data_IF_053820523697
#
_entry.id   IF_053820523697
#
_cell.length_a   1.000
_cell.length_b   1.000
_cell.length_c   1.000
_cell.angle_alpha   90.00
_cell.angle_beta   90.00
_cell.angle_gamma   90.00
#
_symmetry.space_group_name_H-M   'P 1'
#
loop_
_entity.id
_entity.type
_entity.pdbx_description
1 polymer ?
#
# COMPACT_ATOMS: atom_id res chain seq x y z
N UNK A 1 58.97 18.38 -28.04
CA UNK A 1 57.81 18.02 -27.97
C UNK A 1 57.69 16.90 -26.77
N UNK A 2 56.32 17.58 -25.40
CA UNK A 2 56.44 16.64 -24.82
C UNK A 2 54.87 15.93 -24.83
N UNK A 3 55.24 14.71 -24.20
CA UNK A 3 54.21 14.00 -23.71
C UNK A 3 53.64 14.30 -22.56
N UNK A 4 52.17 14.31 -22.70
CA UNK A 4 51.10 15.01 -21.87
C UNK A 4 50.32 13.37 -20.72
N UNK A 5 50.42 13.21 -20.24
CA UNK A 5 50.38 12.15 -19.16
C UNK A 5 49.29 13.10 -18.05
N UNK A 6 47.98 12.05 -18.66
CA UNK A 6 46.72 13.20 -18.04
C UNK A 6 46.19 11.44 -16.86
N UNK A 7 46.38 11.97 -15.65
CA UNK A 7 45.77 11.06 -14.49
C UNK A 7 44.27 11.11 -14.58
N UNK A 8 43.90 9.70 -14.58
CA UNK A 8 42.58 9.06 -14.35
C UNK A 8 41.62 9.39 -12.78
N UNK A 9 40.71 10.11 -13.18
CA UNK A 9 39.96 10.45 -11.85
C UNK A 9 38.16 10.57 -12.55
N UNK A 10 37.24 9.40 -12.44
CA UNK A 10 35.84 9.57 -12.56
C UNK A 10 35.80 8.73 -11.44
N UNK A 11 35.91 9.05 -9.77
CA UNK A 11 35.01 8.51 -8.91
C UNK A 11 33.73 9.14 -8.87
N UNK A 12 32.47 8.67 -9.38
CA UNK A 12 31.10 8.78 -9.48
C UNK A 12 30.29 7.75 -9.89
N UNK A 13 31.18 6.79 -9.29
CA UNK A 13 29.75 5.49 -8.58
C UNK A 13 29.61 5.50 -7.36
N UNK A 14 28.36 6.08 -6.99
CA UNK A 14 28.33 5.82 -5.13
C UNK A 14 27.60 7.03 -4.83
N UNK A 15 26.07 6.64 -5.46
CA UNK A 15 24.82 7.49 -4.37
C UNK A 15 23.51 6.93 -4.74
N UNK A 16 23.47 5.65 -5.01
CA UNK A 16 22.14 4.67 -5.33
C UNK A 16 21.62 4.80 -3.49
N UNK A 17 21.34 5.91 -3.39
CA UNK A 17 20.20 6.02 -1.35
C UNK A 17 19.33 4.85 -1.31
N UNK A 18 19.42 3.90 -0.97
CA UNK A 18 18.90 2.80 -0.40
C UNK A 18 19.07 3.33 0.74
N UNK A 19 17.48 4.13 1.26
CA UNK A 19 17.51 4.91 2.56
C UNK A 19 17.06 3.61 3.29
N UNK A 20 18.30 2.57 3.44
CA UNK A 20 18.39 1.35 4.33
C UNK A 20 18.13 2.46 5.77
N UNK A 21 17.10 2.02 6.62
CA UNK A 21 16.91 2.57 8.06
C UNK A 21 18.13 2.08 8.62
N UNK A 22 18.57 2.79 9.63
CA UNK A 22 19.92 1.49 10.30
C UNK A 22 18.86 0.83 10.95
N UNK A 23 19.62 -0.24 10.64
CA UNK A 23 19.35 -1.96 11.25
C UNK A 23 19.41 -1.93 12.93
N UNK A 24 18.01 -1.57 13.57
CA UNK A 24 17.94 -1.38 15.03
C UNK A 24 17.25 -2.99 15.24
N UNK A 25 18.11 -3.15 16.63
CA UNK A 25 17.86 -4.25 17.45
C UNK A 25 16.24 -4.65 17.22
N UNK A 26 15.28 -3.60 17.72
CA UNK A 26 14.24 -3.94 17.97
C UNK A 26 13.62 -3.99 16.48
N UNK A 27 12.31 -4.52 16.02
CA UNK A 27 11.95 -4.86 14.95
C UNK A 27 10.88 -3.98 14.56
N UNK A 28 10.89 -3.15 13.30
CA UNK A 28 10.17 -1.92 12.53
C UNK A 28 9.04 -1.57 13.17
N UNK A 29 8.01 -3.25 13.25
CA UNK A 29 6.32 -2.98 13.99
C UNK A 29 6.42 -3.61 15.39
N UNK A 30 7.78 -3.93 16.02
CA UNK A 30 7.34 -3.17 17.27
C UNK A 30 7.71 -1.95 17.80
N UNK A 31 8.55 -1.19 16.72
CA UNK A 31 8.64 0.59 17.22
C UNK A 31 7.35 0.93 16.81
N UNK A 32 7.18 0.58 15.43
CA UNK A 32 5.45 1.33 15.28
C UNK A 32 4.44 0.46 16.71
N UNK A 33 4.42 -0.21 16.74
CA UNK A 33 3.14 -0.47 17.89
C UNK A 33 3.53 -0.06 19.86
N UNK A 34 5.18 0.62 19.63
CA UNK A 34 5.70 1.31 20.29
C UNK A 34 5.04 3.10 20.52
N UNK A 35 5.15 3.70 19.20
CA UNK A 35 5.02 4.83 18.72
C UNK A 35 2.94 4.77 18.83
N UNK A 36 2.57 4.02 18.42
CA UNK A 36 0.88 4.16 18.61
C UNK A 36 0.80 3.77 20.23
N UNK A 37 1.67 3.33 21.09
CA UNK A 37 1.06 3.15 22.50
C UNK A 37 0.24 1.93 22.21
N UNK A 38 0.46 1.05 21.71
CA UNK A 38 -0.10 -0.03 22.06
C UNK A 38 0.20 -1.08 22.22
N UNK A 39 1.80 -1.30 23.01
CA UNK A 39 2.36 -2.04 23.77
C UNK A 39 1.65 -2.07 25.23
N UNK A 40 1.22 -3.18 26.09
CA UNK A 40 1.18 -2.93 26.98
C UNK A 40 2.22 -3.52 29.00
N UNK A 41 1.99 -2.43 29.64
CA UNK A 41 2.33 -3.18 31.14
C UNK A 41 3.86 -3.35 31.30
N UNK A 42 4.65 -3.86 31.46
CA UNK A 42 5.96 -4.20 31.36
C UNK A 42 6.90 -4.45 29.87
N UNK A 43 5.69 -5.33 29.23
CA UNK A 43 6.91 -4.97 27.53
C UNK A 43 6.84 -3.71 26.78
N UNK A 44 5.95 -2.89 27.39
CA UNK A 44 6.12 -1.42 26.90
C UNK A 44 7.35 -0.91 27.14
N UNK A 45 7.49 -0.59 28.81
CA UNK A 45 8.54 -0.35 29.79
C UNK A 45 10.04 -1.41 29.14
N UNK A 46 9.79 -1.91 28.84
CA UNK A 46 11.08 -2.87 28.29
C UNK A 46 11.62 -2.24 26.59
N UNK A 47 10.68 -2.38 25.95
CA UNK A 47 10.74 -1.90 24.60
C UNK A 47 11.30 -0.25 24.53
N UNK A 48 10.55 0.19 25.58
CA UNK A 48 10.85 1.70 25.69
C UNK A 48 12.14 1.74 26.60
N UNK A 49 12.48 1.27 27.29
CA UNK A 49 13.85 1.14 28.10
C UNK A 49 15.23 0.68 27.15
N UNK A 50 14.91 -0.41 25.84
CA UNK A 50 15.81 -0.41 24.86
C UNK A 50 15.67 0.36 23.81
N UNK A 51 14.64 0.46 23.15
CA UNK A 51 14.66 1.93 22.21
C UNK A 51 15.35 2.86 22.64
N UNK A 52 14.96 3.46 23.78
CA UNK A 52 16.01 4.75 24.71
C UNK A 52 17.63 4.72 24.52
N UNK A 53 17.91 3.49 24.64
CA UNK A 53 19.53 3.27 24.25
C UNK A 53 20.45 2.95 22.88
N UNK A 54 19.05 2.44 22.11
CA UNK A 54 19.60 2.17 20.59
C UNK A 54 19.63 3.51 19.33
N UNK A 55 20.61 4.40 19.01
CA UNK A 55 20.24 5.30 17.92
C UNK A 55 19.84 4.09 16.66
N UNK A 56 19.43 3.87 16.45
CA UNK A 56 19.06 3.35 15.25
C UNK A 56 17.48 3.35 15.83
N UNK A 57 17.23 2.74 16.74
CA UNK A 57 15.71 3.09 16.82
C UNK A 57 15.21 4.32 17.61
N UNK A 58 15.65 5.32 17.71
CA UNK A 58 15.63 6.95 18.15
C UNK A 58 15.23 7.17 16.75
N UNK A 59 16.29 7.09 15.47
CA UNK A 59 16.39 7.56 14.34
C UNK A 59 14.70 6.61 13.78
N UNK A 60 14.55 5.72 13.59
CA UNK A 60 13.04 5.64 13.37
C UNK A 60 12.12 5.67 14.26
N UNK A 61 11.85 6.17 15.14
CA UNK A 61 10.66 6.44 15.63
C UNK A 61 10.43 8.04 15.44
N UNK A 62 11.92 9.14 15.49
CA UNK A 62 11.91 10.01 14.61
C UNK A 62 11.60 10.88 13.69
N UNK A 63 11.78 9.34 12.53
CA UNK A 63 11.32 9.78 11.13
C UNK A 63 9.38 9.30 10.93
N UNK A 64 9.13 8.73 12.24
CA UNK A 64 7.26 8.55 12.39
C UNK A 64 6.95 9.85 13.26
N UNK A 65 7.46 10.34 13.65
CA UNK A 65 7.00 11.38 14.48
C UNK A 65 6.87 12.37 13.22
N UNK A 66 7.69 12.43 12.62
CA UNK A 66 8.32 13.64 11.22
C UNK A 66 6.70 13.30 10.61
N UNK A 67 6.59 12.11 9.41
CA UNK A 67 5.74 11.83 8.99
C UNK A 67 4.21 12.16 9.49
N UNK A 68 3.95 11.87 10.95
CA UNK A 68 2.74 12.25 11.47
C UNK A 68 2.69 14.00 11.72
N UNK A 69 3.72 14.41 11.59
CA UNK A 69 3.86 16.39 11.87
C UNK A 69 3.52 16.44 10.10
N UNK A 70 4.08 16.03 9.21
CA UNK A 70 3.77 16.39 7.60
C UNK A 70 2.35 15.97 7.40
N UNK A 71 1.71 14.86 7.83
CA UNK A 71 0.25 14.54 7.88
C UNK A 71 -0.53 15.62 8.42
N UNK A 72 -0.15 15.93 9.58
CA UNK A 72 -1.06 17.01 10.45
C UNK A 72 -0.88 18.45 9.45
N UNK A 73 0.63 18.67 8.79
CA UNK A 73 0.50 19.98 8.08
C UNK A 73 -0.17 20.24 6.94
N UNK A 74 -0.51 18.43 5.79
CA UNK A 74 -1.29 18.39 5.08
C UNK A 74 -2.74 18.46 5.40
N UNK A 75 -3.23 18.16 6.41
CA UNK A 75 -4.84 18.23 7.27
C UNK A 75 -4.72 20.19 7.16
N UNK A 76 -4.04 20.17 8.11
CA UNK A 76 -4.10 21.99 8.08
C UNK A 76 -4.70 22.77 6.80
N UNK A 77 -3.61 22.70 6.03
CA UNK A 77 -3.75 23.11 4.75
C UNK A 77 -4.99 22.90 3.75
N UNK A 78 -5.95 21.46 4.20
CA UNK A 78 -6.92 20.70 2.82
C UNK A 78 -7.99 21.89 3.87
N UNK A 79 -9.40 21.75 3.44
CA UNK A 79 -10.31 22.69 3.59
C UNK A 79 -10.98 21.45 4.47
N UNK A 80 -11.04 21.74 6.02
CA UNK A 80 -11.52 20.89 6.73
C UNK A 80 -13.16 19.93 6.07
N UNK A 81 -12.83 18.80 6.99
CA UNK A 81 -13.52 17.56 6.58
C UNK A 81 -14.90 18.05 7.43
N UNK A 82 -16.07 17.71 6.91
CA UNK A 82 -17.09 18.04 7.26
C UNK A 82 -17.15 17.45 8.53
N UNK A 83 -17.62 18.58 9.60
CA UNK A 83 -17.85 17.88 10.92
C UNK A 83 -18.96 16.68 11.06
N UNK A 84 -18.07 15.74 12.12
CA UNK A 84 -18.46 14.40 12.13
C UNK A 84 -20.22 14.91 12.92
N UNK A 85 -21.41 14.18 12.00
CA UNK A 85 -22.26 14.28 12.69
C UNK A 85 -22.67 14.17 13.89
N UNK A 86 -23.76 15.05 14.75
CA UNK A 86 -23.98 14.79 16.16
C UNK A 86 -24.23 13.32 16.44
N UNK A 87 -25.15 13.00 15.78
CA UNK A 87 -25.74 11.62 15.42
C UNK A 87 -24.70 10.58 16.09
N UNK A 88 -24.24 10.71 15.25
CA UNK A 88 -22.67 9.72 15.12
C UNK A 88 -21.50 9.71 16.58
N UNK A 89 -21.31 11.47 16.83
CA UNK A 89 -20.31 11.69 17.99
C UNK A 89 -21.68 10.90 19.30
N UNK A 90 -22.90 11.23 19.28
CA UNK A 90 -24.35 10.82 20.12
C UNK A 90 -23.81 9.04 20.60
N UNK A 91 -23.47 8.54 19.53
CA UNK A 91 -23.58 6.96 19.51
C UNK A 91 -22.27 6.23 19.44
N UNK A 92 -21.34 7.05 19.86
CA UNK A 92 -19.95 6.62 19.97
C UNK A 92 -19.61 6.75 21.62
N UNK A 93 -20.28 8.10 21.73
CA UNK A 93 -20.08 8.55 23.53
C UNK A 93 -21.14 7.26 24.23
N UNK A 94 -21.81 6.72 23.44
CA UNK A 94 -22.63 5.39 23.97
C UNK A 94 -22.07 4.32 24.19
N UNK A 95 -21.51 4.13 23.38
CA UNK A 95 -20.18 2.64 23.09
C UNK A 95 -19.14 2.95 24.06
N UNK A 96 -18.86 4.06 23.67
CA UNK A 96 -17.56 4.43 24.90
C UNK A 96 -17.98 3.72 26.28
N UNK A 97 -19.13 4.48 26.64
CA UNK A 97 -19.56 4.14 28.03
C UNK A 97 -19.65 3.25 28.79
N UNK A 98 -20.26 2.09 27.51
CA UNK A 98 -20.51 0.86 27.56
C UNK A 98 -19.35 0.02 28.01
N UNK A 99 -17.71 0.76 27.73
CA UNK A 99 -16.75 -0.15 27.30
C UNK A 99 -16.00 0.13 28.53
N UNK A 100 -15.91 1.53 29.23
CA UNK A 100 -15.38 2.58 30.52
C UNK A 100 -15.72 2.11 31.57
N UNK A 101 -17.19 1.41 31.51
CA UNK A 101 -17.58 0.97 32.66
C UNK A 101 -16.99 -0.25 33.36
N UNK A 102 -16.08 -1.28 32.34
CA UNK A 102 -15.22 -1.83 32.56
C UNK A 102 -13.82 -1.74 33.44
N UNK A 103 -13.55 -0.10 32.56
CA UNK A 103 -12.01 -0.62 33.13
C UNK A 103 -11.63 0.68 34.36
N UNK A 104 -12.94 1.42 34.41
CA UNK A 104 -12.63 2.60 36.01
C UNK A 104 -13.01 1.63 37.07
N UNK A 105 -13.90 0.55 37.17
CA UNK A 105 -13.89 -0.51 37.95
C UNK A 105 -12.77 -1.63 38.20
N UNK A 106 -11.56 -1.50 37.79
CA UNK A 106 -10.43 -2.36 38.21
C UNK A 106 -9.82 -1.23 38.41
N UNK A 107 -9.41 -0.38 38.14
CA UNK A 107 -8.48 1.17 38.47
C UNK A 107 -8.60 0.97 39.77
N UNK A 108 -10.02 1.02 40.47
CA UNK A 108 -10.38 1.39 41.31
C UNK A 108 -9.93 0.53 42.82
N UNK A 109 -10.22 -1.09 42.35
CA UNK A 109 -9.48 -2.00 42.72
C UNK A 109 -8.09 -2.02 43.18
N UNK A 110 -7.59 -1.65 42.27
CA UNK A 110 -6.16 -1.77 42.29
C UNK A 110 -5.11 -0.75 43.47
N UNK A 111 -6.02 0.56 43.23
CA UNK A 111 -5.81 1.53 44.36
C UNK A 111 -6.36 1.15 45.57
N UNK A 112 -6.87 0.15 46.16
CA UNK A 112 -6.75 -0.43 47.10
C UNK A 112 -5.62 -1.26 47.65
N UNK A 113 -4.70 -1.85 46.45
CA UNK A 113 -3.83 -2.47 47.01
C UNK A 113 -2.56 -2.47 47.26
N UNK A 114 -1.75 -1.43 46.87
CA UNK A 114 -0.76 -0.89 47.13
C UNK A 114 -0.32 -0.77 48.29
N UNK A 115 0.08 -1.29 49.11
CA UNK A 115 0.69 -0.75 50.61
C UNK A 115 1.18 -2.31 51.22
N UNK A 116 1.74 -2.99 50.56
CA UNK A 116 2.84 -4.00 51.22
C UNK A 116 4.11 -4.07 50.31
N UNK A 117 5.38 -2.92 50.87
CA UNK A 117 6.30 -3.02 49.83
C UNK A 117 7.25 -4.64 50.25
N UNK A 118 8.06 -4.94 49.25
CA UNK A 118 9.17 -5.78 49.34
C UNK A 118 10.13 -5.75 48.22
N UNK A 119 11.56 -6.16 48.59
CA UNK A 119 13.02 -5.76 47.99
C UNK A 119 13.40 -7.12 47.28
N UNK A 120 14.05 -7.03 46.40
CA UNK A 120 14.96 -8.35 45.81
C UNK A 120 14.38 -9.28 44.95
N UNK A 121 14.84 -9.42 43.72
CA UNK A 121 16.60 -9.33 43.26
C UNK A 121 16.30 -10.62 41.82
N UNK A 122 17.46 -9.57 40.87
CA UNK A 122 18.23 -9.87 40.11
C UNK A 122 17.93 -11.66 39.01
N UNK A 123 18.24 -11.27 37.79
CA UNK A 123 18.67 -12.03 36.83
C UNK A 123 17.56 -13.39 36.16
N UNK A 124 17.49 -13.56 35.13
CA UNK A 124 18.19 -14.46 33.61
C UNK A 124 17.51 -14.22 32.86
N UNK A 125 18.01 -13.92 31.75
CA UNK A 125 18.61 -14.18 30.02
C UNK A 125 18.08 -15.82 30.05
N UNK A 126 17.01 -16.14 29.19
CA UNK A 126 16.89 -17.43 28.32
C UNK A 126 15.78 -17.26 27.16
N UNK A 127 16.11 -17.59 25.74
CA UNK A 127 15.90 -17.62 24.50
C UNK A 127 15.45 -18.75 24.35
N UNK A 128 14.16 -19.31 23.96
CA UNK A 128 13.64 -20.39 23.16
C UNK A 128 13.00 -19.89 21.58
N UNK A 129 14.04 -19.17 20.94
CA UNK A 129 13.27 -19.61 19.48
C UNK A 129 13.12 -21.13 18.58
N UNK A 130 12.23 -21.35 19.08
CA UNK A 130 11.89 -22.99 17.97
C UNK A 130 11.40 -22.17 16.66
N UNK A 131 12.10 -22.27 15.21
CA UNK A 131 11.39 -22.24 14.04
C UNK A 131 12.24 -23.18 13.41
N UNK A 132 11.02 -23.72 12.35
CA UNK A 132 12.20 -24.70 11.45
C UNK A 132 12.24 -26.24 11.66
N UNK A 133 10.86 -27.50 11.00
CA UNK A 133 11.14 -27.30 9.99
C UNK A 133 9.34 -27.96 9.36
N UNK A 134 8.98 -27.30 8.03
CA UNK A 134 7.94 -28.44 7.25
C UNK A 134 8.54 -28.49 6.26
N UNK A 135 8.12 -29.50 5.88
CA UNK A 135 8.88 -29.53 4.63
C UNK A 135 8.20 -29.13 3.09
N UNK A 136 8.87 -28.68 1.93
CA UNK A 136 9.09 -28.59 0.73
C UNK A 136 8.60 -29.76 0.02
N UNK A 137 7.15 -29.81 -0.36
CA UNK A 137 6.55 -30.40 -1.36
C UNK A 137 7.09 -30.52 -2.80
N UNK A 138 7.82 -31.08 -3.26
CA UNK A 138 8.55 -31.09 -4.72
C UNK A 138 7.41 -32.22 -5.13
N UNK A 139 6.74 -31.77 -6.77
CA UNK A 139 5.77 -32.39 -7.27
C UNK A 139 6.65 -31.88 -8.71
N UNK A 140 7.88 -32.40 -9.23
CA UNK A 140 8.05 -33.03 -10.89
C UNK A 140 7.26 -34.39 -10.89
N UNK A 141 6.41 -33.82 -11.82
CA UNK A 141 6.50 -34.56 -13.58
C UNK A 141 5.51 -35.98 -13.16
N UNK A 142 4.08 -36.09 -13.71
CA UNK A 142 4.09 -37.07 -14.85
C UNK A 142 2.72 -36.28 -15.20
N UNK A 143 2.63 -36.13 -16.73
CA UNK A 143 1.70 -35.93 -17.68
C UNK A 143 1.54 -36.73 -18.39
N UNK A 144 0.39 -37.68 -18.71
CA UNK A 144 0.38 -38.31 -20.02
C UNK A 144 -0.28 -37.62 -20.83
N UNK A 145 0.58 -37.98 -22.31
CA UNK A 145 -0.01 -37.46 -23.64
C UNK A 145 -1.31 -37.86 -23.98
N UNK A 146 -2.16 -36.69 -24.45
CA UNK A 146 -3.12 -37.21 -25.50
C UNK A 146 -3.12 -35.94 -26.38
N UNK A 147 -3.27 -36.61 -27.70
CA UNK A 147 -3.17 -36.31 -29.23
C UNK A 147 -3.97 -35.17 -29.58
N UNK A 148 -3.75 -34.74 -30.81
CA UNK A 148 -4.34 -33.95 -32.03
C UNK A 148 -5.57 -33.81 -32.02
N UNK A 149 -5.97 -33.19 -32.33
CA UNK A 149 -6.31 -32.28 -34.16
C UNK A 149 -8.15 -31.54 -34.34
N UNK A 150 -8.51 -30.71 -35.06
CA UNK A 150 -8.62 -29.69 -35.30
C UNK A 150 -9.73 -28.89 -34.91
N UNK A 151 -9.55 -27.34 -35.82
CA UNK A 151 -11.01 -25.94 -35.83
C UNK A 151 -11.69 -26.53 -36.70
N UNK A 152 -13.18 -26.64 -36.39
CA UNK A 152 -13.46 -25.63 -37.87
C UNK A 152 -14.25 -24.51 -36.67
N UNK A 153 -13.69 -23.36 -38.02
CA UNK A 153 -14.49 -21.70 -37.90
C UNK A 153 -16.52 -22.28 -38.18
N UNK A 154 -16.89 -21.02 -37.87
CA UNK A 154 -17.96 -20.26 -38.94
C UNK A 154 -19.03 -19.49 -38.05
N UNK A 155 -18.82 -18.20 -38.24
CA UNK A 155 -19.85 -17.19 -38.31
C UNK A 155 -21.11 -17.30 -37.98
N UNK A 156 -20.94 -15.92 -36.98
CA UNK A 156 -22.21 -15.18 -37.19
C UNK A 156 -23.85 -15.20 -36.04
N UNK A 157 -24.28 -14.36 -35.76
CA UNK A 157 -25.53 -14.05 -35.51
C UNK A 157 -25.55 -12.56 -34.30
N UNK A 158 -25.81 -11.45 -35.57
CA UNK A 158 -26.08 -10.24 -34.68
C UNK A 158 -27.54 -10.28 -33.87
N UNK A 159 -27.33 -9.61 -32.09
CA UNK A 159 -27.85 -8.53 -32.15
C UNK A 159 -27.39 -7.89 -30.83
N UNK A 160 -28.20 -6.69 -30.71
CA UNK A 160 -27.95 -5.48 -29.53
C UNK A 160 -26.85 -4.49 -29.31
N UNK A 161 -27.42 -3.37 -29.40
CA UNK A 161 -26.56 -1.82 -29.88
C UNK A 161 -26.45 -1.76 -28.43
N UNK A 162 -25.74 -2.01 -27.49
CA UNK A 162 -25.14 -1.30 -26.05
C UNK A 162 -23.77 -1.04 -26.65
N UNK A 163 -22.99 0.14 -26.34
CA UNK A 163 -21.42 0.31 -26.40
C UNK A 163 -20.96 -0.04 -24.94
N UNK A 164 -21.17 -1.29 -25.36
CA UNK A 164 -19.87 -2.11 -24.29
C UNK A 164 -18.58 -1.42 -25.76
N UNK A 165 -17.85 -0.74 -24.37
CA UNK A 165 -16.22 -0.28 -24.91
C UNK A 165 -15.90 -1.85 -24.95
N UNK A 166 -14.66 -2.02 -25.99
CA UNK A 166 -14.20 -3.40 -26.13
C UNK A 166 -12.77 -3.53 -24.83
N UNK A 167 -13.63 -4.05 -23.94
CA UNK A 167 -13.11 -4.52 -22.31
C UNK A 167 -12.38 -5.45 -23.10
N UNK A 168 -10.93 -5.38 -22.95
CA UNK A 168 -10.05 -7.27 -23.27
C UNK A 168 -10.54 -7.81 -21.90
N UNK A 169 -11.18 -8.96 -21.75
CA UNK A 169 -11.63 -9.53 -20.46
C UNK A 169 -10.70 -10.39 -19.71
N UNK A 170 -9.61 -10.60 -20.49
CA UNK A 170 -7.86 -10.75 -19.74
C UNK A 170 -7.67 -9.46 -18.59
N UNK A 171 -8.20 -8.35 -18.90
CA UNK A 171 -7.51 -7.06 -18.41
C UNK A 171 -8.46 -6.93 -17.45
N UNK A 172 -9.26 -7.96 -16.76
CA UNK A 172 -10.03 -7.80 -15.83
C UNK A 172 -9.51 -7.72 -14.33
N UNK A 173 -9.22 -6.92 -13.46
CA UNK A 173 -8.64 -6.72 -12.44
C UNK A 173 -9.62 -7.53 -11.18
N UNK A 174 -9.26 -8.88 -10.81
CA UNK A 174 -10.00 -9.23 -9.73
C UNK A 174 -9.40 -8.35 -8.14
N UNK A 175 -10.60 -8.57 -7.23
CA UNK A 175 -10.12 -7.86 -6.15
C UNK A 175 -8.95 -8.35 -5.36
N UNK A 176 -8.91 -9.65 -5.35
CA UNK A 176 -7.54 -10.65 -5.08
C UNK A 176 -6.24 -10.24 -5.36
N UNK A 177 -6.26 -9.71 -6.87
CA UNK A 177 -5.13 -9.49 -7.46
C UNK A 177 -5.04 -8.07 -7.39
N UNK A 178 -5.90 -6.85 -6.42
CA UNK A 178 -5.14 -5.90 -6.45
C UNK A 178 -4.17 -5.38 -5.24
N UNK A 179 -4.52 -5.94 -4.17
CA UNK A 179 -3.33 -6.25 -3.38
C UNK A 179 -2.01 -6.77 -3.62
N UNK A 180 -1.98 -7.71 -4.39
CA UNK A 180 -0.36 -7.67 -5.57
C UNK A 180 -0.28 -6.76 -6.54
N UNK A 181 -0.94 -6.13 -6.98
CA UNK A 181 -1.13 -4.50 -7.90
C UNK A 181 -0.52 -3.67 -7.18
N UNK A 182 -0.90 -3.07 -6.14
CA UNK A 182 -0.50 -2.51 -4.97
C UNK A 182 0.56 -2.59 -4.45
N UNK A 183 1.41 -3.60 -3.59
CA UNK A 183 2.13 -4.10 -3.16
C UNK A 183 3.40 -4.43 -3.55
N UNK A 184 3.21 -4.52 -5.56
CA UNK A 184 3.97 -4.79 -6.46
C UNK A 184 4.96 -2.75 -6.29
N UNK A 185 3.97 -2.31 -5.99
CA UNK A 185 4.13 -0.34 -6.09
C UNK A 185 3.92 0.00 -7.60
N UNK A 186 2.80 0.05 -7.13
CA UNK A 186 2.25 1.44 -8.52
C UNK A 186 3.30 2.70 -8.77
N UNK A 187 4.85 2.10 -9.07
CA UNK A 187 5.77 3.03 -9.11
C UNK A 187 5.41 3.87 -10.65
N UNK A 188 5.06 5.12 -10.15
CA UNK A 188 5.06 6.00 -11.31
C UNK A 188 6.51 6.40 -12.37
N UNK A 189 7.36 5.90 -11.58
CA UNK A 189 8.78 5.49 -12.11
C UNK A 189 8.57 4.36 -13.49
N UNK A 190 8.90 4.37 -14.57
CA UNK A 190 8.44 3.42 -15.75
C UNK A 190 7.12 3.22 -15.98
N UNK A 191 6.25 4.01 -16.43
CA UNK A 191 4.58 3.95 -17.27
C UNK A 191 5.49 3.35 -19.04
N UNK A 192 6.80 3.41 -19.32
CA UNK A 192 7.06 3.93 -20.39
C UNK A 192 6.60 4.99 -21.22
N UNK A 193 5.69 5.61 -22.36
CA UNK A 193 5.64 6.29 -22.90
C UNK A 193 4.92 7.39 -22.09
N UNK A 194 3.71 6.73 -20.98
CA UNK A 194 2.78 7.59 -20.33
C UNK A 194 3.80 7.72 -18.58
N UNK A 195 5.15 7.87 -18.65
CA UNK A 195 5.90 8.22 -17.94
C UNK A 195 6.37 9.66 -18.23
N UNK A 196 5.70 10.56 -19.12
CA UNK A 196 5.60 11.78 -19.67
C UNK A 196 4.31 12.20 -19.24
N UNK A 197 4.26 13.52 -18.65
CA UNK A 197 3.01 14.05 -17.88
C UNK A 197 2.08 14.07 -18.76
N UNK A 198 2.48 14.85 -20.34
CA UNK A 198 1.99 15.57 -21.38
C UNK A 198 1.06 14.67 -21.81
N UNK A 199 1.68 13.52 -22.15
CA UNK A 199 1.30 12.53 -23.10
C UNK A 199 0.34 10.93 -22.20
N UNK A 200 0.53 11.38 -20.96
CA UNK A 200 -0.23 10.95 -19.87
C UNK A 200 -1.74 11.47 -19.72
N UNK A 201 -1.41 13.16 -19.55
CA UNK A 201 -3.10 13.94 -19.69
C UNK A 201 -3.93 13.48 -21.33
N UNK A 202 -2.82 13.35 -22.47
CA UNK A 202 -3.38 12.90 -23.87
C UNK A 202 -3.93 11.71 -23.63
N UNK A 203 -3.75 10.89 -22.81
CA UNK A 203 -4.10 9.50 -22.69
C UNK A 203 -5.43 9.30 -22.31
N UNK A 204 -5.39 10.24 -20.60
CA UNK A 204 -6.53 10.71 -19.98
C UNK A 204 -7.76 11.00 -20.22
N UNK A 205 -7.34 12.34 -21.28
CA UNK A 205 -8.47 12.46 -21.95
C UNK A 205 -9.18 11.84 -23.43
N UNK A 206 -8.50 10.81 -23.91
CA UNK A 206 -9.03 9.82 -24.67
C UNK A 206 -9.84 9.17 -24.30
N UNK A 207 -9.48 8.84 -23.13
CA UNK A 207 -10.45 8.01 -22.36
C UNK A 207 -11.34 8.13 -21.29
N UNK A 208 -11.43 9.71 -21.60
CA UNK A 208 -12.66 10.24 -21.09
C UNK A 208 -12.52 11.11 -19.54
N UNK A 209 -11.60 11.00 -19.10
CA UNK A 209 -10.81 11.51 -17.94
C UNK A 209 -10.51 12.67 -17.95
N UNK A 210 -9.85 13.74 -17.22
CA UNK A 210 -9.53 15.15 -17.11
C UNK A 210 -8.39 15.11 -17.17
N UNK A 211 -7.79 16.39 -18.12
CA UNK A 211 -6.09 15.97 -18.14
C UNK A 211 -5.46 16.49 -17.18
N UNK A 212 -5.55 16.72 -15.96
CA UNK A 212 -5.10 16.69 -14.46
C UNK A 212 -5.37 15.93 -13.89
N UNK A 213 -5.92 14.72 -14.01
CA UNK A 213 -6.72 13.84 -13.22
C UNK A 213 -5.69 13.28 -12.14
N UNK A 214 -5.90 13.54 -10.71
CA UNK A 214 -4.60 12.94 -9.99
C UNK A 214 -4.99 11.45 -10.22
N UNK A 215 -3.89 10.87 -10.13
CA UNK A 215 -3.79 9.22 -10.16
C UNK A 215 -3.59 8.62 -8.65
N UNK A 216 -4.49 7.46 -8.11
CA UNK A 216 -3.81 7.17 -6.64
C UNK A 216 -2.50 6.38 -7.06
N UNK A 217 -2.44 5.56 -7.76
CA UNK A 217 -1.29 4.96 -8.13
C UNK A 217 -1.39 4.64 -10.13
N UNK A 218 0.39 4.15 -10.35
CA UNK A 218 -0.40 3.90 -11.80
C UNK A 218 1.04 2.61 -12.03
N UNK A 219 0.94 1.40 -13.15
CA UNK A 219 2.19 0.79 -12.97
C UNK A 219 2.02 -0.01 -13.81
N UNK A 220 2.88 -0.76 -14.59
CA UNK A 220 2.91 -1.90 -16.04
C UNK A 220 2.22 -3.11 -15.41
N UNK A 221 1.32 -3.57 -16.06
CA UNK A 221 0.96 -4.95 -15.87
C UNK A 221 1.03 -6.07 -17.27
N UNK A 222 1.69 -7.33 -16.97
CA UNK A 222 1.67 -8.07 -18.22
C UNK A 222 0.39 -8.98 -17.18
N UNK A 223 -0.72 -9.46 -18.61
CA UNK A 223 -1.21 -10.62 -18.05
C UNK A 223 -1.51 -11.12 -19.86
N UNK A 224 -0.92 -12.69 -19.62
CA UNK A 224 -0.56 -13.62 -20.82
C UNK A 224 0.60 -12.55 -21.70
N UNK A 225 0.78 -12.74 -23.00
CA UNK A 225 1.56 -11.85 -23.76
C UNK A 225 0.97 -10.32 -24.13
N UNK A 226 0.43 -9.91 -23.43
CA UNK A 226 -0.35 -8.42 -23.54
C UNK A 226 0.23 -7.30 -22.35
N UNK A 227 1.01 -6.72 -22.72
CA UNK A 227 1.41 -5.48 -22.07
C UNK A 227 0.81 -4.61 -22.30
N UNK A 228 0.30 -3.83 -20.75
CA UNK A 228 -0.61 -2.97 -20.86
C UNK A 228 0.02 -2.14 -19.28
N UNK A 229 -0.72 -0.75 -19.20
CA UNK A 229 -0.37 0.54 -18.22
C UNK A 229 -1.62 0.87 -17.31
N UNK A 230 -1.62 0.08 -16.21
CA UNK A 230 -2.94 -0.21 -15.05
C UNK A 230 -2.79 1.63 -14.56
N UNK A 231 -4.09 2.26 -14.14
CA UNK A 231 -4.15 3.54 -13.87
C UNK A 231 -5.28 3.68 -12.60
N UNK A 232 -5.16 4.27 -11.46
CA UNK A 232 -6.48 4.09 -10.40
C UNK A 232 -6.43 5.13 -10.16
N UNK A 233 -8.06 5.67 -10.50
CA UNK A 233 -8.42 7.25 -10.60
C UNK A 233 -9.52 7.00 -9.41
N UNK A 234 -9.43 7.89 -8.66
CA UNK A 234 -10.33 8.64 -8.01
C UNK A 234 -11.50 9.24 -8.67
N UNK A 235 -12.91 8.94 -8.76
CA UNK A 235 -13.81 9.41 -9.23
C UNK A 235 -14.82 9.91 -8.37
N UNK A 236 -15.99 10.87 -8.81
CA UNK A 236 -16.37 11.75 -7.84
C UNK A 236 -17.60 10.74 -7.76
N UNK A 237 -18.03 10.45 -6.54
CA UNK A 237 -19.74 9.41 -6.59
C UNK A 237 -20.95 9.90 -6.79
N UNK A 238 -21.29 8.90 -7.65
CA UNK A 238 -22.70 9.03 -8.10
C UNK A 238 -23.58 9.65 -7.31
N UNK A 239 -23.82 9.37 -6.28
CA UNK A 239 -24.54 9.45 -5.15
C UNK A 239 -24.18 10.92 -4.28
N UNK A 240 -24.76 12.02 -4.50
CA UNK A 240 -24.43 12.93 -3.72
C UNK A 240 -23.94 13.06 -2.03
N UNK A 241 -22.55 13.44 -1.58
CA UNK A 241 -22.44 12.68 -0.28
C UNK A 241 -21.58 11.50 -0.26
N UNK A 242 -21.60 10.66 -1.13
CA UNK A 242 -20.61 9.24 -0.88
C UNK A 242 -19.31 9.60 -1.29
N UNK A 243 -18.75 8.96 -0.69
CA UNK A 243 -17.52 8.12 -1.14
C UNK A 243 -17.02 8.49 -2.18
N UNK A 244 -15.98 9.04 -2.83
CA UNK A 244 -15.66 8.38 -4.26
C UNK A 244 -15.27 6.94 -4.29
N UNK A 245 -15.87 7.09 -5.80
CA UNK A 245 -15.26 5.86 -6.45
C UNK A 245 -14.31 5.43 -7.08
N UNK A 246 -13.64 4.23 -6.89
CA UNK A 246 -12.30 4.27 -7.44
C UNK A 246 -12.10 3.16 -8.98
N UNK A 247 -11.81 4.13 -9.81
CA UNK A 247 -11.80 3.75 -11.65
C UNK A 247 -10.52 2.62 -11.28
N UNK A 248 -10.34 1.37 -11.97
CA UNK A 248 -9.30 1.01 -12.53
C UNK A 248 -8.98 1.13 -14.06
N UNK A 249 -8.50 2.11 -14.63
CA UNK A 249 -8.19 1.94 -16.63
C UNK A 249 -6.75 1.35 -16.54
N UNK A 250 -7.19 0.37 -17.65
CA UNK A 250 -5.87 -0.38 -18.35
C UNK A 250 -5.60 0.17 -19.45
N UNK A 251 -4.53 0.88 -20.06
CA UNK A 251 -4.36 1.37 -21.84
C UNK A 251 -3.45 0.63 -22.07
N UNK A 252 -3.21 0.27 -23.43
CA UNK A 252 -1.98 0.18 -24.03
C UNK A 252 -1.06 1.08 -23.96
N UNK A 253 0.53 0.54 -24.63
CA UNK A 253 1.69 1.77 -24.32
C UNK A 253 1.61 2.82 -25.37
N UNK A 254 0.80 2.29 -26.54
CA UNK A 254 0.11 2.84 -27.62
C UNK A 254 -0.66 4.23 -27.06
N UNK A 255 -1.42 4.14 -26.47
CA UNK A 255 -2.45 4.85 -25.60
C UNK A 255 -1.87 6.90 -25.45
N UNK A 256 -2.82 7.44 -26.69
CA UNK A 256 -2.36 8.86 -26.74
C UNK A 256 -3.18 9.57 -27.24
N UNK A 257 -3.06 11.10 -27.33
CA UNK A 257 -4.10 12.14 -27.81
C UNK A 257 -5.10 11.24 -29.41
N UNK A 258 -6.22 11.34 -28.70
CA UNK A 258 -6.93 10.90 -30.07
C UNK A 258 -7.15 9.11 -29.83
N UNK A 259 -5.85 8.53 -29.48
CA UNK A 259 -5.82 7.01 -29.57
C UNK A 259 -6.17 6.63 -28.02
N UNK A 260 -7.10 5.96 -27.52
CA UNK A 260 -7.39 5.70 -26.35
C UNK A 260 -6.68 4.61 -25.75
N UNK A 261 -6.05 3.58 -26.43
CA UNK A 261 -5.65 2.32 -26.18
C UNK A 261 -6.33 1.40 -25.58
N UNK A 262 -8.06 1.53 -25.02
CA UNK A 262 -8.44 0.99 -23.59
C UNK A 262 -8.37 -0.47 -23.52
N UNK A 263 -7.66 -1.22 -23.23
CA UNK A 263 -7.64 -2.81 -22.77
C UNK A 263 -8.80 -2.95 -21.35
N UNK A 264 -9.14 -2.30 -20.79
CA UNK A 264 -10.01 -2.45 -19.57
C UNK A 264 -10.87 -1.26 -18.84
N UNK A 265 -11.70 -0.88 -18.41
CA UNK A 265 -12.06 0.13 -17.22
C UNK A 265 -13.15 -0.97 -16.33
N UNK A 266 -12.43 -0.18 -15.22
CA UNK A 266 -13.29 -0.82 -13.96
C UNK A 266 -14.15 0.24 -12.67
N UNK A 267 -14.97 0.07 -12.65
CA UNK A 267 -15.74 1.07 -11.29
C UNK A 267 -15.09 0.16 -10.23
N UNK A 268 -14.59 -0.03 -8.97
CA UNK A 268 -14.47 -0.42 -7.90
C UNK A 268 -15.76 -0.25 -7.06
N UNK A 269 -16.73 -0.60 -6.72
CA UNK A 269 -17.95 -0.37 -5.43
C UNK A 269 -17.37 -0.81 -4.44
N UNK A 270 -17.32 -0.13 -2.98
CA UNK A 270 -17.38 -1.06 -1.83
C UNK A 270 -18.92 -1.60 -1.46
N UNK A 271 -19.30 -2.72 -2.28
CA UNK A 271 -20.49 -3.68 -1.82
C UNK A 271 -20.35 -4.22 -0.37
#
# INVERSE_FOLDING_TARGET
MPTSDLPGNNLGDGLMGKAGFPSSQLSVETLALLHVDALEGTERDQVKAAAAVDPAAQAVLAGLDMVCEQLRRLDQVSAPSEPMPEFVARRLDRELAKLGGAVDGQRRRWAAAASVGSVAAAAAVLSLVTYVAWPRSEQSAQQPAQQAKPSPMTQEAVKDRNEALIVDRRFKIDRKDFSALLSSGGSFKDLGPLSDDATRADCLVANGFPSNQQLVAAGRIKRDDKEGIFMMIPTPSRMQGGAPEMTVLVVGVECRAGVPATLSKQVLSRN
#
